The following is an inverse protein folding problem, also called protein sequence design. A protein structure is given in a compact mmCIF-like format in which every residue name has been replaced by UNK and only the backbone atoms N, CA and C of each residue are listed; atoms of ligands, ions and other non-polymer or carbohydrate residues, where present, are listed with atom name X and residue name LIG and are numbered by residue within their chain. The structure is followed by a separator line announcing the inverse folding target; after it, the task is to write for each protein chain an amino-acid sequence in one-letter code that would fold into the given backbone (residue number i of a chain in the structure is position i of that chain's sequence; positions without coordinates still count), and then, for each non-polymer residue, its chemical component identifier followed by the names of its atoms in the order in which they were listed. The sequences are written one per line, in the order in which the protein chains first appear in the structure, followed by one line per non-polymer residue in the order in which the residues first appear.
data_IF_547810760529
#
_entry.id   IF_547810760529
#
_cell.length_a   1.000
_cell.length_b   1.000
_cell.length_c   1.000
_cell.angle_alpha   90.00
_cell.angle_beta   90.00
_cell.angle_gamma   90.00
#
_symmetry.space_group_name_H-M   'P 1'
#
loop_
_entity.id
_entity.type
_entity.pdbx_description
1 polymer ?
#
# COMPACT_ATOMS: atom_id res chain seq x y z
N UNK A 1 -32.14 -6.60 4.24
CA UNK A 1 -31.31 -5.21 5.15
C UNK A 1 -29.97 -5.22 4.90
N UNK A 2 -29.37 -3.48 4.69
CA UNK A 2 -28.38 -3.44 3.99
C UNK A 2 -27.59 -3.96 5.43
N UNK A 3 -26.40 -4.89 4.85
CA UNK A 3 -25.34 -5.31 5.80
C UNK A 3 -24.91 -3.49 6.50
N UNK A 4 -24.82 -3.46 7.83
CA UNK A 4 -24.17 -2.58 8.61
C UNK A 4 -22.54 -2.23 8.32
N UNK A 5 -22.11 -3.27 7.49
CA UNK A 5 -20.18 -3.53 7.29
C UNK A 5 -20.04 -3.42 5.70
N UNK A 6 -21.29 -2.98 4.79
CA UNK A 6 -21.44 -3.32 3.32
C UNK A 6 -19.90 -2.18 2.97
N UNK A 7 -20.34 -0.87 3.59
CA UNK A 7 -19.20 -0.01 3.82
C UNK A 7 -17.49 -0.09 3.54
N UNK A 8 -17.72 -0.92 4.77
CA UNK A 8 -16.14 -1.39 4.59
C UNK A 8 -15.52 -2.80 3.44
N UNK A 9 -16.97 -3.09 3.09
CA UNK A 9 -16.24 -4.53 1.94
C UNK A 9 -16.21 -4.04 0.96
N UNK A 10 -16.70 -2.60 0.02
CA UNK A 10 -16.48 -1.85 -0.63
C UNK A 10 -15.38 -0.89 -0.56
N UNK A 11 -14.74 -0.39 0.35
CA UNK A 11 -13.79 0.14 0.98
C UNK A 11 -12.21 -0.80 0.49
N UNK A 12 -12.12 -1.72 0.99
CA UNK A 12 -11.72 -2.97 1.12
C UNK A 12 -11.09 -4.09 -0.23
N UNK A 13 -12.08 -3.59 -1.04
CA UNK A 13 -12.06 -4.17 -2.53
C UNK A 13 -11.66 -2.95 -3.60
N UNK A 14 -11.57 -1.88 -2.94
CA UNK A 14 -11.06 -0.23 -3.51
C UNK A 14 -9.55 -0.33 -3.00
N UNK A 15 -9.26 -0.96 -1.98
CA UNK A 15 -7.71 -0.92 -1.89
C UNK A 15 -6.98 -0.87 -0.37
N UNK A 16 -6.63 -0.53 0.09
CA UNK A 16 -5.80 -0.47 1.38
C UNK A 16 -6.89 0.39 2.56
N UNK A 17 -7.49 0.18 3.62
CA UNK A 17 -7.80 0.66 4.33
C UNK A 17 -6.94 1.26 5.58
N UNK A 18 -7.14 2.49 5.88
CA UNK A 18 -6.19 3.36 7.05
C UNK A 18 -6.99 3.77 8.37
N UNK A 19 -6.13 3.55 9.30
CA UNK A 19 -7.15 4.14 10.43
C UNK A 19 -7.22 5.34 10.48
N UNK A 20 -7.10 6.57 10.04
CA UNK A 20 -7.84 7.64 9.88
C UNK A 20 -8.77 7.63 8.54
N UNK A 21 -9.40 6.56 8.33
CA UNK A 21 -10.86 6.65 8.08
C UNK A 21 -11.33 5.90 8.78
N UNK A 22 -11.77 6.66 10.14
CA UNK A 22 -12.48 6.54 11.42
C UNK A 22 -13.54 5.49 10.86
N UNK A 23 -14.71 5.57 10.18
CA UNK A 23 -16.01 5.52 9.97
C UNK A 23 -15.83 4.19 9.82
N UNK A 24 -14.83 4.04 8.92
CA UNK A 24 -14.48 2.29 8.37
C UNK A 24 -13.88 1.62 8.97
N UNK A 25 -13.19 2.24 9.63
CA UNK A 25 -11.88 1.78 10.51
C UNK A 25 -12.50 1.24 11.57
N UNK A 26 -13.33 2.25 12.65
CA UNK A 26 -13.94 1.70 13.59
C UNK A 26 -15.40 0.64 13.32
N UNK A 27 -15.89 0.85 12.30
CA UNK A 27 -16.71 -0.44 11.94
C UNK A 27 -15.65 -2.14 11.53
N UNK A 28 -14.77 -1.63 10.87
CA UNK A 28 -14.09 -2.89 10.58
C UNK A 28 -13.32 -3.57 12.17
N UNK A 29 -13.47 -2.59 12.93
CA UNK A 29 -12.72 -3.35 14.29
C UNK A 29 -13.91 -3.47 15.56
N UNK A 30 -15.34 -3.78 14.77
CA UNK A 30 -16.23 -4.13 15.82
C UNK A 30 -15.96 -6.01 15.24
N UNK A 31 -15.87 -7.01 16.68
CA UNK A 31 -15.47 -7.89 16.44
C UNK A 31 -16.85 -9.27 15.76
N UNK A 32 -17.97 -8.61 15.95
CA UNK A 32 -19.23 -9.03 14.81
C UNK A 32 -19.07 -8.57 13.75
N UNK A 33 -18.35 -7.72 13.17
CA UNK A 33 -18.55 -6.92 11.62
C UNK A 33 -17.14 -7.62 10.99
N UNK A 34 -15.55 -7.63 11.99
CA UNK A 34 -14.76 -7.94 11.44
C UNK A 34 -14.70 -9.65 10.87
N UNK A 35 -15.74 -10.31 11.68
CA UNK A 35 -15.40 -12.12 11.78
C UNK A 35 -16.57 -11.93 10.05
N UNK A 36 -17.79 -11.59 10.13
CA UNK A 36 -18.71 -11.30 9.10
C UNK A 36 -17.92 -10.86 7.87
N UNK A 37 -16.82 -9.60 7.40
CA UNK A 37 -16.07 -9.24 6.67
C UNK A 37 -15.01 -10.61 6.21
N UNK A 38 -14.22 -11.11 7.28
CA UNK A 38 -13.22 -11.99 6.58
C UNK A 38 -14.34 -13.25 6.20
N UNK A 39 -15.51 -14.09 6.80
CA UNK A 39 -16.12 -14.95 5.70
C UNK A 39 -16.69 -14.31 4.91
N UNK A 40 -17.21 -13.16 4.43
CA UNK A 40 -17.66 -13.02 3.11
C UNK A 40 -16.18 -12.90 2.32
N UNK A 41 -14.55 -12.60 2.30
CA UNK A 41 -14.14 -12.52 1.34
C UNK A 41 -13.43 -14.05 1.41
N UNK A 42 -13.72 -15.05 2.53
CA UNK A 42 -13.41 -16.16 2.65
C UNK A 42 -13.61 -17.06 1.58
N UNK A 43 -15.18 -16.66 1.39
CA UNK A 43 -16.25 -17.40 0.27
C UNK A 43 -15.28 -17.16 -1.09
N UNK A 44 -14.69 -16.10 -1.24
CA UNK A 44 -14.28 -15.72 -2.61
C UNK A 44 -12.90 -15.83 -2.51
N UNK A 45 -12.17 -16.88 -2.26
CA UNK A 45 -10.53 -16.69 -1.61
C UNK A 45 -9.74 -15.73 -1.22
N UNK A 46 -10.13 -14.78 -0.42
CA UNK A 46 -9.43 -13.97 0.33
C UNK A 46 -9.48 -13.78 1.39
N UNK A 47 -8.28 -13.74 2.01
CA UNK A 47 -8.05 -13.29 3.06
C UNK A 47 -8.07 -11.68 3.67
N UNK A 48 -8.45 -11.16 4.77
CA UNK A 48 -8.50 -9.95 5.07
C UNK A 48 -7.30 -9.81 6.20
N UNK A 49 -6.22 -8.92 5.77
CA UNK A 49 -5.65 -8.86 6.56
C UNK A 49 -5.64 -7.65 7.60
N UNK A 50 -5.26 -7.42 8.55
CA UNK A 50 -5.77 -6.25 9.56
C UNK A 50 -4.54 -6.18 10.24
N UNK A 51 -3.58 -4.90 10.18
CA UNK A 51 -2.16 -4.57 11.26
C UNK A 51 -2.94 -3.55 12.40
N UNK A 52 -3.27 -3.62 13.39
CA UNK A 52 -3.84 -2.64 14.29
C UNK A 52 -2.98 -1.72 14.92
N UNK A 53 -1.89 -2.58 15.02
CA UNK A 53 0.14 -1.87 15.26
C UNK A 53 0.17 -0.71 14.44
N UNK A 54 -0.13 -1.06 13.25
CA UNK A 54 -0.04 0.35 12.04
C UNK A 54 -0.75 0.83 11.52
N UNK A 55 -2.29 0.08 11.98
CA UNK A 55 -3.32 1.01 11.46
C UNK A 55 -4.27 0.65 10.10
N UNK A 56 -3.71 -0.11 9.36
CA UNK A 56 -4.01 -0.76 7.96
C UNK A 56 -5.14 -1.95 7.69
N UNK A 57 -5.68 -2.22 6.85
CA UNK A 57 -6.28 -3.46 6.63
C UNK A 57 -6.44 -3.69 5.14
N UNK A 58 -6.16 -4.41 4.39
CA UNK A 58 -5.78 -4.70 2.79
C UNK A 58 -6.62 -6.64 2.53
N UNK A 59 -6.63 -6.80 1.55
CA UNK A 59 -7.14 -8.02 0.75
C UNK A 59 -5.77 -8.69 0.22
N UNK A 60 -5.77 -10.28 0.58
CA UNK A 60 -4.58 -10.95 0.53
C UNK A 60 -4.81 -12.03 -0.37
N UNK A 61 -5.24 -12.07 -1.87
CA UNK A 61 -4.86 -13.84 -2.29
C UNK A 61 -5.32 -15.05 -1.44
N UNK A 62 -5.95 -15.50 -1.22
CA UNK A 62 -5.42 -17.03 -0.45
C UNK A 62 -4.48 -17.81 -1.61
N UNK A 63 -3.01 -18.40 -1.00
CA UNK A 63 -2.51 -19.17 -1.60
C UNK A 63 -3.03 -20.45 -1.29
N UNK A 64 -3.46 -21.31 -2.37
CA UNK A 64 -3.50 -22.36 -2.16
C UNK A 64 -2.55 -23.14 -2.38
N UNK A 65 -2.01 -23.50 -0.65
CA UNK A 65 -0.51 -24.74 -0.70
C UNK A 65 -1.00 -25.54 -1.82
N UNK A 66 -0.50 -25.87 -2.67
CA UNK A 66 -0.20 -27.29 -3.16
C UNK A 66 0.47 -27.81 -2.68
N UNK A 67 0.37 -28.73 -1.39
CA UNK A 67 1.60 -29.20 -0.96
C UNK A 67 1.59 -30.15 -2.12
N UNK A 68 2.58 -30.14 -2.94
CA UNK A 68 3.40 -31.83 -3.53
C UNK A 68 3.99 -31.07 -4.51
N UNK A 69 5.34 -31.61 -4.63
CA UNK A 69 6.10 -30.80 -5.70
C UNK A 69 6.09 -31.38 -7.37
N UNK A 70 4.76 -31.41 -7.81
CA UNK A 70 4.40 -32.09 -9.00
C UNK A 70 3.48 -30.95 -9.75
N UNK A 71 4.28 -30.84 -10.78
CA UNK A 71 3.30 -29.43 -11.89
C UNK A 71 2.70 -30.54 -13.03
N UNK A 72 1.42 -31.03 -11.82
CA UNK A 72 0.26 -31.15 -12.97
C UNK A 72 -0.27 -30.21 -13.62
N UNK A 73 -0.32 -30.44 -14.99
CA UNK A 73 -0.31 -28.82 -15.87
C UNK A 73 -2.09 -28.44 -15.31
N UNK A 74 -2.99 -29.65 -15.08
CA UNK A 74 -4.56 -29.21 -14.94
C UNK A 74 -5.13 -28.88 -13.77
N UNK A 75 -4.43 -28.38 -12.74
CA UNK A 75 -4.67 -27.56 -12.07
C UNK A 75 -5.86 -26.48 -11.72
N UNK A 76 -7.03 -26.79 -11.84
CA UNK A 76 -7.99 -25.68 -11.65
C UNK A 76 -7.59 -24.18 -10.76
N UNK A 77 -6.52 -23.76 -10.77
CA UNK A 77 -6.27 -22.33 -10.48
C UNK A 77 -7.77 -21.72 -10.36
N UNK A 78 -8.38 -21.32 -8.54
CA UNK A 78 -9.03 -20.18 -8.54
C UNK A 78 -8.73 -19.47 -9.35
N UNK A 79 -9.79 -18.25 -10.29
CA UNK A 79 -9.80 -17.23 -10.84
C UNK A 79 -8.99 -16.10 -9.84
N UNK A 80 -7.85 -15.38 -10.07
CA UNK A 80 -7.23 -14.68 -9.27
C UNK A 80 -7.77 -13.12 -9.29
N UNK A 81 -8.75 -12.28 -8.51
CA UNK A 81 -9.49 -11.40 -8.47
C UNK A 81 -8.32 -10.49 -8.05
N UNK A 82 -7.13 -10.34 -7.25
CA UNK A 82 -6.04 -9.56 -7.67
C UNK A 82 -5.02 -9.39 -8.82
N UNK A 83 -5.16 -8.68 -9.70
CA UNK A 83 -4.19 -8.37 -10.20
C UNK A 83 -2.74 -7.85 -10.10
N UNK A 84 -1.65 -8.39 -10.25
CA UNK A 84 -0.36 -8.20 -10.09
C UNK A 84 -0.17 -7.16 -10.77
N UNK A 85 0.68 -6.22 -10.82
CA UNK A 85 0.82 -5.05 -11.77
C UNK A 85 2.46 -4.98 -11.05
N UNK A 86 3.31 -4.81 -12.29
CA UNK A 86 4.66 -5.08 -12.21
C UNK A 86 4.19 -3.36 -12.26
N UNK A 87 5.60 -2.47 -10.80
CA UNK A 87 5.88 -1.76 -10.70
C UNK A 87 6.88 -0.82 -11.94
N UNK A 88 6.97 0.45 -11.93
CA UNK A 88 8.17 0.68 -13.10
C UNK A 88 9.60 0.99 -12.22
N UNK A 89 10.74 0.82 -12.91
CA UNK A 89 11.65 1.00 -12.35
C UNK A 89 11.74 1.92 -11.12
N UNK A 90 11.47 3.59 -11.39
CA UNK A 90 11.65 4.85 -11.14
C UNK A 90 10.80 4.64 -9.71
N UNK A 91 9.32 3.87 -9.71
CA UNK A 91 8.17 3.94 -8.79
C UNK A 91 8.67 2.53 -8.04
N UNK A 92 9.68 1.51 -8.00
CA UNK A 92 10.04 0.93 -7.41
C UNK A 92 11.53 0.90 -6.66
N UNK A 93 12.21 2.03 -7.22
CA UNK A 93 13.09 2.89 -6.25
C UNK A 93 12.43 3.59 -5.18
N UNK A 94 11.29 4.25 -5.40
CA UNK A 94 10.95 5.28 -4.89
C UNK A 94 10.52 4.37 -3.83
N UNK A 95 9.49 3.39 -3.91
CA UNK A 95 9.16 3.04 -2.62
C UNK A 95 10.36 2.19 -1.94
N UNK A 96 11.26 1.68 -1.88
CA UNK A 96 12.68 1.09 -1.74
C UNK A 96 13.30 2.39 -0.70
N UNK A 97 13.49 3.58 -1.12
CA UNK A 97 14.29 4.57 -0.31
C UNK A 97 13.16 4.91 0.27
N UNK A 98 11.50 5.10 0.26
CA UNK A 98 10.89 5.91 1.27
C UNK A 98 10.70 4.73 2.35
N UNK A 99 10.83 3.04 2.31
CA UNK A 99 10.98 2.27 3.10
C UNK A 99 12.12 2.10 4.07
N UNK A 100 13.72 2.63 3.38
CA UNK A 100 14.73 2.70 3.85
C UNK A 100 14.51 3.82 5.11
N UNK A 101 13.99 4.96 4.48
CA UNK A 101 13.76 6.23 5.64
C UNK A 101 12.97 5.95 7.03
N UNK A 102 11.62 5.36 6.38
CA UNK A 102 10.66 4.63 7.55
C UNK A 102 11.78 3.80 8.79
N UNK A 103 12.63 3.04 7.98
CA UNK A 103 13.67 2.16 9.12
C UNK A 103 14.54 3.17 9.63
N UNK A 104 14.75 4.07 9.22
CA UNK A 104 16.00 5.06 9.48
C UNK A 104 15.38 6.23 10.63
N UNK A 105 13.74 6.36 10.51
CA UNK A 105 13.33 7.33 11.58
C UNK A 105 12.76 6.34 12.85
N UNK A 106 12.51 5.42 12.44
CA UNK A 106 11.74 4.13 13.66
C UNK A 106 12.95 4.55 14.42
N UNK A 107 14.17 3.76 14.07
CA UNK A 107 15.78 3.37 14.67
C UNK A 107 16.33 4.86 15.88
N UNK A 108 15.84 6.02 14.89
CA UNK A 108 16.17 7.36 15.44
C UNK A 108 15.26 7.66 16.97
N UNK A 109 14.00 7.22 16.35
CA UNK A 109 12.90 7.55 17.59
C UNK A 109 12.19 8.44 17.87
N UNK A 110 12.34 9.64 16.89
CA UNK A 110 12.35 10.93 16.93
C UNK A 110 10.71 11.05 16.75
N UNK A 111 9.81 10.47 15.75
CA UNK A 111 8.47 10.65 15.62
C UNK A 111 7.90 8.90 14.80
N UNK A 112 6.61 9.42 15.44
CA UNK A 112 5.96 8.21 14.95
C UNK A 112 5.40 8.36 13.91
N UNK A 113 5.41 9.47 12.62
CA UNK A 113 5.48 9.75 11.28
C UNK A 113 6.72 9.78 10.67
N UNK A 114 7.20 9.63 9.18
CA UNK A 114 8.20 9.86 8.57
C UNK A 114 7.71 10.86 7.75
N UNK A 115 8.26 12.29 7.73
CA UNK A 115 7.77 13.25 6.79
C UNK A 115 8.85 14.10 5.51
N UNK A 116 8.26 13.56 4.46
CA UNK A 116 9.86 14.35 3.74
C UNK A 116 9.28 15.27 2.85
N UNK A 117 9.91 16.39 3.03
CA UNK A 117 9.54 17.55 1.97
C UNK A 117 9.62 17.55 0.25
N UNK A 118 9.16 17.54 -0.74
CA UNK A 118 9.54 17.40 -2.23
C UNK A 118 11.31 17.13 -2.44
N UNK A 119 12.05 18.05 -2.27
CA UNK A 119 13.14 18.55 -2.17
C UNK A 119 13.80 17.23 -2.23
N UNK A 120 13.44 17.12 -0.89
CA UNK A 120 14.85 15.82 -0.01
C UNK A 120 14.28 14.61 -1.04
N UNK A 121 12.58 13.92 -1.44
CA UNK A 121 12.29 13.02 -2.18
C UNK A 121 12.92 13.18 -3.72
N UNK A 122 13.38 14.59 -4.11
CA UNK A 122 14.10 14.38 -5.55
C UNK A 122 15.31 14.21 -5.46
N UNK A 123 16.30 15.10 -4.02
CA UNK A 123 17.44 14.40 -3.68
C UNK A 123 17.92 13.14 -3.76
N UNK A 124 17.21 12.52 -2.81
CA UNK A 124 16.74 10.79 -2.44
C UNK A 124 16.99 10.11 -4.11
N UNK A 125 15.92 10.66 -4.71
CA UNK A 125 16.03 9.75 -6.27
C UNK A 125 17.26 9.96 -6.96
N UNK A 126 17.17 11.47 -6.86
CA UNK A 126 19.26 11.97 -8.13
C UNK A 126 20.10 11.11 -7.61
N UNK A 127 20.42 10.74 -6.45
CA UNK A 127 21.44 9.97 -5.43
C UNK A 127 21.75 8.65 -6.73
N UNK A 128 20.12 8.24 -7.07
CA UNK A 128 20.60 6.48 -7.06
C UNK A 128 19.82 6.33 -9.20
N UNK A 129 19.59 7.86 -8.99
CA UNK A 129 19.55 7.63 -11.05
C UNK A 129 20.88 7.96 -11.13
N UNK A 130 21.45 7.32 -12.60
CA UNK A 130 22.70 7.51 -12.87
C UNK A 130 22.15 8.78 -13.72
N UNK A 131 23.19 9.67 -13.93
CA UNK A 131 23.48 11.34 -14.30
C UNK A 131 23.05 10.78 -15.95
N UNK A 132 21.81 11.33 -16.27
CA UNK A 132 21.28 11.08 -17.60
C UNK A 132 21.29 12.95 -17.91
N UNK A 133 22.78 13.34 -19.11
CA UNK A 133 22.18 13.92 -20.10
C UNK A 133 21.07 15.16 -19.81
N UNK A 134 19.79 14.56 -19.72
CA UNK A 134 18.69 15.55 -19.22
C UNK A 134 18.44 15.78 -18.41
N UNK A 135 18.25 16.40 -17.58
CA UNK A 135 17.90 16.57 -16.37
C UNK A 135 16.22 16.96 -16.41
N UNK A 136 15.83 17.52 -17.84
CA UNK A 136 14.15 17.82 -17.65
C UNK A 136 13.95 16.62 -17.63
N UNK A 137 14.48 15.13 -18.51
CA UNK A 137 13.40 14.28 -18.38
C UNK A 137 13.50 13.52 -17.17
N UNK A 138 14.93 13.76 -16.53
CA UNK A 138 15.28 12.94 -15.13
C UNK A 138 13.90 13.46 -13.98
N UNK A 139 13.47 14.58 -14.27
CA UNK A 139 13.02 15.20 -13.29
C UNK A 139 11.52 14.73 -13.33
N UNK A 140 10.68 14.75 -14.89
CA UNK A 140 9.53 14.65 -15.16
C UNK A 140 9.76 12.49 -14.63
N UNK A 141 10.17 11.80 -14.95
CA UNK A 141 10.35 10.49 -14.47
C UNK A 141 9.97 10.63 -12.65
N UNK A 142 10.60 11.05 -11.85
CA UNK A 142 10.62 11.85 -10.51
C UNK A 142 9.11 12.04 -10.33
N UNK A 143 8.97 12.87 -11.33
CA UNK A 143 7.51 13.36 -10.66
C UNK A 143 6.18 12.76 -11.16
N UNK A 144 6.74 11.63 -12.13
CA UNK A 144 5.92 10.41 -12.49
C UNK A 144 5.44 9.50 -11.48
N UNK A 145 7.14 9.28 -10.90
CA UNK A 145 6.98 8.09 -9.62
C UNK A 145 6.11 8.28 -8.69
N UNK A 146 6.71 9.70 -8.49
CA UNK A 146 5.83 10.40 -7.22
C UNK A 146 4.31 10.38 -6.39
N UNK A 147 3.96 10.96 -8.31
CA UNK A 147 2.46 11.06 -8.25
C UNK A 147 1.69 8.99 -8.34
N UNK A 148 2.38 8.38 -8.63
CA UNK A 148 2.13 6.68 -8.70
C UNK A 148 1.96 6.21 -7.68
N UNK A 149 2.97 7.07 -6.82
CA UNK A 149 3.31 6.88 -5.20
C UNK A 149 2.23 6.68 -4.57
N UNK A 150 1.76 7.97 -4.99
CA UNK A 150 0.52 8.74 -4.05
C UNK A 150 -0.77 8.21 -4.43
N UNK A 151 -0.90 7.57 -5.91
CA UNK A 151 -1.94 6.99 -6.05
C UNK A 151 -2.01 5.22 -5.54
N UNK A 152 -1.03 4.86 -5.48
CA UNK A 152 -0.97 3.70 -4.66
C UNK A 152 -1.08 3.78 -3.33
N UNK A 153 -1.39 4.53 -2.81
CA UNK A 153 -1.43 4.92 -1.00
C UNK A 153 -0.11 5.25 -0.56
N UNK A 154 1.05 4.80 -0.68
CA UNK A 154 2.26 4.74 -0.19
C UNK A 154 2.68 6.01 0.42
N UNK A 155 2.52 7.42 -0.31
CA UNK A 155 2.82 8.73 0.37
C UNK A 155 1.53 9.62 0.12
N UNK A 156 1.08 10.24 1.25
CA UNK A 156 0.33 11.43 1.46
C UNK A 156 0.62 12.94 1.60
N UNK A 157 -0.08 13.24 0.33
CA UNK A 157 0.43 14.67 0.75
C UNK A 157 -0.36 15.76 2.01
N UNK A 158 -0.09 16.18 2.35
CA UNK A 158 0.02 16.91 3.66
C UNK A 158 -0.16 18.19 3.31
N UNK A 159 -1.52 19.07 3.77
CA UNK A 159 -2.66 20.44 3.84
C UNK A 159 -1.38 21.03 4.26
N UNK A 160 -0.01 21.56 3.76
CA UNK A 160 0.74 22.55 3.70
C UNK A 160 0.87 23.28 3.35
N UNK A 161 1.50 24.57 3.90
CA UNK A 161 1.60 25.65 2.60
C UNK A 161 3.32 25.00 1.96
N UNK A 162 3.90 23.97 2.51
CA UNK A 162 4.94 23.55 1.92
C UNK A 162 4.65 22.50 1.75
N UNK A 163 4.76 21.61 0.22
CA UNK A 163 5.00 20.34 -0.55
C UNK A 163 5.45 19.12 0.55
N UNK A 164 4.91 19.01 1.36
CA UNK A 164 5.40 17.79 2.61
C UNK A 164 4.48 16.52 2.40
N UNK A 165 4.96 15.37 2.56
CA UNK A 165 4.54 14.10 2.01
C UNK A 165 4.67 13.30 3.38
N UNK A 166 3.73 12.58 3.99
CA UNK A 166 3.80 11.40 5.43
C UNK A 166 3.87 10.28 4.42
N UNK A 167 5.09 9.52 4.77
CA UNK A 167 5.14 8.36 4.58
C UNK A 167 4.23 7.22 5.04
N UNK A 168 3.37 6.70 4.07
CA UNK A 168 2.43 5.62 5.02
C UNK A 168 3.36 4.29 5.46
N UNK A 169 2.87 3.86 6.37
CA UNK A 169 3.51 2.34 6.19
C UNK A 169 2.68 1.28 6.14
#
# INVERSE_FOLDING_TARGET
MRKTYSNVLIALLKGIVYSHQEEIWNTLMQPEHERDVRNYFADIHLDVIIDKAEGYAYLKQQQLQTTCEEESPEQETAPKLIRRRPLTFHVSLLCLLLRKHLIENDQEGESTKAILSREEIDNLMKLHLKENTNEVNTQKQIDSAVRKVIDEGFLRQMKTDQEQYEVNR
#
